data_IF_074670424213
#
_entry.id   IF_074670424213
#
_cell.length_a   1.000
_cell.length_b   1.000
_cell.length_c   1.000
_cell.angle_alpha   90.00
_cell.angle_beta   90.00
_cell.angle_gamma   90.00
#
_symmetry.space_group_name_H-M   'P 1'
#
loop_
_entity.id
_entity.type
_entity.pdbx_description
1 polymer ?
#
# COMPACT_ATOMS: atom_id res chain seq x y z
N UNK A 1 -7.21 -22.85 -24.64
CA UNK A 1 -8.88 -23.55 -24.67
C UNK A 1 -9.44 -24.76 -25.09
N UNK A 2 -9.71 -25.76 -23.73
CA UNK A 2 -10.13 -27.24 -23.66
C UNK A 2 -11.81 -26.54 -23.78
N UNK A 3 -12.39 -26.57 -24.81
CA UNK A 3 -14.17 -26.96 -24.73
C UNK A 3 -14.45 -28.02 -24.91
N UNK A 4 -15.71 -27.99 -23.75
CA UNK A 4 -16.56 -29.14 -23.28
C UNK A 4 -17.71 -29.25 -24.16
N UNK A 5 -18.19 -30.82 -24.48
CA UNK A 5 -19.48 -30.73 -25.49
C UNK A 5 -20.39 -29.94 -25.38
N UNK A 6 -20.95 -29.47 -23.98
CA UNK A 6 -21.53 -28.89 -23.49
C UNK A 6 -21.61 -26.79 -23.86
N UNK A 7 -20.37 -27.11 -24.93
CA UNK A 7 -20.35 -25.28 -25.44
C UNK A 7 -19.90 -24.41 -24.00
N UNK A 8 -19.69 -24.34 -23.06
CA UNK A 8 -19.36 -23.37 -22.08
C UNK A 8 -17.82 -23.31 -22.57
N UNK A 9 -17.28 -22.04 -23.00
CA UNK A 9 -15.87 -22.12 -22.64
C UNK A 9 -15.30 -21.48 -20.83
N UNK A 10 -14.39 -22.63 -20.43
CA UNK A 10 -14.03 -22.16 -19.13
C UNK A 10 -13.01 -21.20 -19.44
N UNK A 11 -13.17 -20.07 -19.59
CA UNK A 11 -12.20 -19.37 -19.26
C UNK A 11 -11.87 -19.34 -17.90
N UNK A 12 -10.76 -19.99 -17.16
CA UNK A 12 -10.57 -19.37 -16.26
C UNK A 12 -10.52 -17.82 -15.95
N UNK A 13 -12.02 -17.44 -15.16
CA UNK A 13 -11.82 -15.95 -15.35
C UNK A 13 -11.45 -15.79 -14.29
N UNK A 14 -10.37 -15.32 -14.62
CA UNK A 14 -9.12 -14.97 -13.16
C UNK A 14 -9.62 -13.40 -12.67
N UNK A 15 -10.67 -13.32 -12.92
CA UNK A 15 -11.64 -12.23 -12.80
C UNK A 15 -12.58 -12.21 -11.76
N UNK A 16 -12.66 -13.79 -11.56
CA UNK A 16 -13.39 -14.22 -10.12
C UNK A 16 -12.87 -13.95 -8.81
N UNK A 17 -13.29 -12.96 -7.46
CA UNK A 17 -12.98 -12.63 -6.56
C UNK A 17 -13.11 -14.31 -5.70
N UNK A 18 -13.93 -15.39 -5.78
CA UNK A 18 -14.30 -16.37 -4.96
C UNK A 18 -12.91 -17.15 -4.60
N UNK A 19 -11.85 -17.36 -5.47
CA UNK A 19 -10.78 -18.42 -5.52
C UNK A 19 -10.30 -17.55 -4.43
N UNK A 20 -10.07 -15.73 -4.48
CA UNK A 20 -9.10 -15.16 -3.54
C UNK A 20 -10.19 -15.56 -1.96
N UNK A 21 -11.13 -15.48 -1.60
CA UNK A 21 -12.16 -15.69 -0.63
C UNK A 21 -12.16 -16.70 -0.02
N UNK A 22 -11.88 -18.08 -0.64
CA UNK A 22 -11.80 -19.38 -0.16
C UNK A 22 -10.49 -19.28 0.38
N UNK A 23 -9.27 -18.96 -0.50
CA UNK A 23 -8.25 -19.04 0.24
C UNK A 23 -8.36 -18.43 1.48
N UNK A 24 -8.47 -16.89 1.85
CA UNK A 24 -8.45 -16.12 3.02
C UNK A 24 -9.75 -16.79 4.29
N UNK A 25 -11.00 -17.59 3.67
CA UNK A 25 -11.40 -18.57 4.59
C UNK A 25 -10.45 -19.48 4.70
N UNK A 26 -10.20 -20.51 3.93
CA UNK A 26 -9.23 -21.59 4.40
C UNK A 26 -7.76 -20.92 5.47
N UNK A 27 -7.55 -20.13 5.25
CA UNK A 27 -6.09 -19.34 5.93
C UNK A 27 -6.83 -19.08 7.55
N UNK A 28 -8.17 -18.76 7.44
CA UNK A 28 -8.78 -18.39 9.08
C UNK A 28 -8.89 -19.16 9.85
N UNK A 29 -9.65 -20.40 9.27
CA UNK A 29 -10.20 -21.63 9.69
C UNK A 29 -8.98 -22.68 9.80
N UNK A 30 -7.85 -22.88 9.44
CA UNK A 30 -6.76 -23.70 9.42
C UNK A 30 -5.87 -22.74 10.47
N UNK A 31 -5.81 -21.45 10.34
CA UNK A 31 -4.56 -20.88 11.49
C UNK A 31 -5.17 -20.87 12.51
N UNK A 32 -6.55 -20.81 12.57
CA UNK A 32 -7.36 -21.11 13.95
C UNK A 32 -7.30 -21.98 14.21
N UNK A 33 -7.15 -23.09 13.99
CA UNK A 33 -6.71 -24.75 14.28
C UNK A 33 -5.08 -25.06 14.65
N UNK A 34 -4.42 -24.39 13.54
CA UNK A 34 -2.98 -24.88 13.98
C UNK A 34 -2.37 -23.97 15.04
N UNK A 35 -2.72 -23.24 15.16
CA UNK A 35 -2.19 -21.99 16.66
C UNK A 35 -2.55 -22.78 17.47
N UNK A 36 -3.33 -23.45 17.56
CA UNK A 36 -3.71 -24.49 18.81
C UNK A 36 -2.74 -25.66 19.01
N UNK A 37 -2.74 -25.90 17.99
CA UNK A 37 -1.92 -27.58 17.37
C UNK A 37 -0.32 -27.32 17.86
N UNK A 38 0.70 -26.00 18.11
CA UNK A 38 1.73 -25.43 17.29
C UNK A 38 1.79 -24.67 18.67
N UNK A 39 1.04 -24.25 19.81
CA UNK A 39 1.33 -23.29 21.02
C UNK A 39 2.25 -24.30 22.13
N UNK A 40 1.93 -25.51 22.01
CA UNK A 40 3.03 -25.67 23.04
C UNK A 40 4.28 -26.99 22.68
N UNK A 41 4.55 -26.33 21.18
CA UNK A 41 5.49 -27.31 20.54
C UNK A 41 6.79 -26.49 20.61
N UNK A 42 7.42 -26.41 21.45
CA UNK A 42 8.77 -26.03 21.49
C UNK A 42 9.78 -26.84 21.11
N UNK A 43 11.13 -26.40 20.63
CA UNK A 43 12.46 -27.08 20.16
C UNK A 43 13.27 -27.40 21.69
N UNK A 44 13.64 -28.95 21.89
CA UNK A 44 14.20 -28.96 23.01
C UNK A 44 15.40 -28.42 23.22
N UNK A 45 15.23 -27.82 24.38
CA UNK A 45 16.84 -26.55 24.91
C UNK A 45 16.69 -25.29 24.16
N UNK A 46 15.74 -24.83 23.60
CA UNK A 46 15.05 -23.99 22.69
C UNK A 46 14.11 -23.20 23.34
N UNK A 47 14.02 -21.71 23.32
CA UNK A 47 12.93 -21.47 23.71
C UNK A 47 11.50 -21.08 22.30
N UNK A 48 12.38 -21.41 21.03
CA UNK A 48 12.15 -21.43 19.92
C UNK A 48 10.96 -22.61 19.18
N UNK A 49 9.92 -21.69 18.83
CA UNK A 49 8.88 -22.80 18.65
C UNK A 49 8.86 -23.51 17.23
N UNK A 50 8.42 -24.94 16.94
CA UNK A 50 8.38 -26.04 15.75
C UNK A 50 7.74 -25.21 15.02
N UNK A 51 7.18 -24.21 14.93
CA UNK A 51 5.74 -23.39 13.82
C UNK A 51 7.00 -22.70 12.80
N UNK A 52 8.07 -22.15 13.05
CA UNK A 52 8.65 -21.24 12.12
C UNK A 52 8.72 -21.66 10.96
N UNK A 53 9.06 -22.94 10.63
CA UNK A 53 9.46 -23.30 9.09
C UNK A 53 8.15 -23.08 8.14
N UNK A 54 6.91 -23.76 8.40
CA UNK A 54 5.59 -23.28 8.21
C UNK A 54 5.30 -22.09 7.92
N UNK A 55 5.60 -21.06 8.65
CA UNK A 55 4.93 -19.79 9.11
C UNK A 55 6.13 -18.99 8.01
N UNK A 56 7.29 -19.18 7.72
CA UNK A 56 7.60 -18.60 6.38
C UNK A 56 7.52 -19.13 4.92
N UNK A 57 6.66 -20.22 4.90
CA UNK A 57 6.26 -20.54 3.51
C UNK A 57 4.67 -19.85 3.88
N UNK A 58 4.12 -19.99 4.95
CA UNK A 58 2.78 -19.45 4.65
C UNK A 58 2.53 -18.11 4.57
N UNK A 59 3.93 -17.01 5.27
CA UNK A 59 3.68 -15.65 5.00
C UNK A 59 3.69 -14.94 3.34
N UNK A 60 4.80 -15.96 2.81
CA UNK A 60 5.28 -15.68 1.14
C UNK A 60 4.00 -15.58 0.14
N UNK A 61 3.06 -16.62 0.48
CA UNK A 61 1.85 -17.18 -0.09
C UNK A 61 0.29 -15.82 -0.17
N UNK A 62 0.43 -15.44 1.14
CA UNK A 62 -0.63 -14.87 2.06
C UNK A 62 -0.91 -13.38 1.87
N UNK A 63 0.94 -12.69 1.95
CA UNK A 63 1.30 -11.46 1.61
C UNK A 63 -0.10 -10.68 0.61
N UNK A 64 -0.45 -11.26 -0.82
CA UNK A 64 -0.86 -10.51 -1.74
C UNK A 64 -1.99 -10.65 -1.93
N UNK A 65 -2.45 -12.23 -1.54
CA UNK A 65 -3.80 -12.72 -1.70
C UNK A 65 -5.05 -11.70 -1.68
N UNK A 66 -4.23 -10.78 -0.13
CA UNK A 66 -5.57 -9.99 0.31
C UNK A 66 -5.92 -8.69 -0.65
N UNK A 67 -4.62 -7.95 -1.21
CA UNK A 67 -4.89 -7.10 -1.73
C UNK A 67 -5.28 -7.51 -3.06
N UNK A 68 -5.06 -8.72 -3.86
CA UNK A 68 -5.40 -9.17 -5.40
C UNK A 68 -7.07 -9.72 -5.02
N UNK A 69 -7.63 -10.19 -4.20
CA UNK A 69 -8.73 -10.35 -3.72
C UNK A 69 -9.75 -8.85 -3.59
N UNK A 70 -9.07 -7.97 -2.60
CA UNK A 70 -9.88 -6.90 -2.43
C UNK A 70 -10.15 -6.15 -4.01
N UNK A 71 -9.40 -5.87 -4.73
CA UNK A 71 -8.97 -5.21 -6.19
C UNK A 71 -10.67 -6.25 -7.20
N UNK A 72 -10.17 -7.91 -7.03
CA UNK A 72 -11.17 -8.07 -7.78
C UNK A 72 -12.87 -7.93 -6.98
N UNK A 73 -13.04 -8.15 -5.74
CA UNK A 73 -14.13 -8.14 -4.74
C UNK A 73 -14.91 -6.50 -5.65
N UNK A 74 -14.17 -5.23 -5.65
CA UNK A 74 -13.85 -3.98 -6.17
C UNK A 74 -14.85 -4.15 -7.53
N UNK A 75 -14.01 -4.75 -8.64
CA UNK A 75 -14.41 -4.94 -9.84
C UNK A 75 -15.59 -5.26 -10.09
N UNK A 76 -15.63 -7.17 -9.24
CA UNK A 76 -17.06 -7.74 -9.30
C UNK A 76 -18.34 -7.25 -9.05
N UNK A 77 -18.39 -5.91 -7.73
CA UNK A 77 -19.45 -5.23 -7.61
C UNK A 77 -19.25 -3.87 -8.07
N UNK A 78 -18.38 -3.66 -8.88
CA UNK A 78 -18.44 -2.28 -9.71
C UNK A 78 -18.18 -1.26 -9.02
N UNK A 79 -17.70 -1.39 -7.84
CA UNK A 79 -17.23 -0.29 -6.86
C UNK A 79 -15.72 0.13 -7.48
N UNK A 80 -15.52 0.87 -7.90
CA UNK A 80 -13.90 0.84 -8.41
C UNK A 80 -13.34 1.95 -7.24
N UNK A 81 -14.13 3.12 -7.16
CA UNK A 81 -13.96 4.24 -6.18
C UNK A 81 -14.68 4.72 -5.50
N UNK A 82 -13.98 5.55 -4.51
CA UNK A 82 -14.77 6.28 -3.49
C UNK A 82 -14.05 7.81 -3.56
N UNK A 83 -15.18 8.64 -3.87
CA UNK A 83 -14.54 10.14 -3.83
C UNK A 83 -14.52 10.67 -2.65
N UNK A 84 -14.14 11.35 -1.94
CA UNK A 84 -13.59 12.14 -1.36
C UNK A 84 -13.74 13.50 -1.56
N UNK A 85 -15.12 14.50 -1.94
CA UNK A 85 -14.80 15.71 -2.83
C UNK A 85 -14.20 15.80 -3.82
N UNK A 86 -13.33 16.07 -4.03
CA UNK A 86 -12.23 15.96 -5.35
C UNK A 86 -11.36 15.08 -5.61
N UNK A 87 -11.33 14.05 -4.52
CA UNK A 87 -10.36 13.26 -4.51
C UNK A 87 -10.70 12.02 -4.30
N UNK A 88 -10.20 11.00 -5.77
CA UNK A 88 -10.28 9.31 -5.49
C UNK A 88 -9.52 8.59 -4.69
N UNK A 89 -10.35 7.63 -3.99
CA UNK A 89 -9.91 6.16 -3.41
C UNK A 89 -10.07 5.16 -3.72
N UNK A 90 -9.22 3.91 -4.20
CA UNK A 90 -9.74 2.39 -4.65
C UNK A 90 -10.43 2.11 -3.24
N UNK A 91 -11.04 1.48 -3.91
CA UNK A 91 -12.08 0.60 -2.93
C UNK A 91 -11.50 -0.67 -2.95
N UNK A 92 -11.05 -1.19 -3.83
CA UNK A 92 -10.23 -2.82 -3.13
C UNK A 92 -8.93 -2.56 -2.94
N UNK A 93 -8.46 -1.15 -2.83
CA UNK A 93 -7.46 -0.78 -1.80
C UNK A 93 -7.90 -1.27 -0.34
N UNK A 94 -8.89 -0.43 -0.31
CA UNK A 94 -9.47 -0.32 0.87
C UNK A 94 -10.33 -1.91 1.49
N UNK A 95 -10.42 -2.06 0.38
CA UNK A 95 -10.93 -3.62 1.09
C UNK A 95 -9.85 -4.81 1.38
N UNK A 96 -8.51 -4.76 0.52
CA UNK A 96 -7.66 -5.37 0.35
C UNK A 96 -6.80 -5.30 2.07
N UNK A 97 -6.74 -3.78 2.38
CA UNK A 97 -6.40 -3.10 3.68
C UNK A 97 -6.67 -3.97 5.17
N UNK A 98 -8.62 -4.11 4.60
CA UNK A 98 -9.02 -4.38 5.94
C UNK A 98 -9.12 -5.99 5.89
N UNK A 99 -8.98 -6.77 4.55
CA UNK A 99 -8.61 -8.22 4.52
C UNK A 99 -7.26 -7.97 5.66
N UNK A 100 -6.22 -7.62 4.64
CA UNK A 100 -4.94 -7.82 5.81
C UNK A 100 -5.02 -7.68 7.38
N UNK A 101 -5.71 -6.22 7.77
CA UNK A 101 -6.16 -6.36 9.54
C UNK A 101 -6.93 -7.36 9.89
N UNK A 102 -7.66 -7.70 9.34
CA UNK A 102 -8.54 -8.93 10.05
C UNK A 102 -7.99 -10.29 9.96
N UNK A 103 -7.07 -10.21 9.05
CA UNK A 103 -6.40 -11.48 9.37
C UNK A 103 -5.20 -11.39 9.97
N UNK A 104 -4.61 -10.33 9.89
CA UNK A 104 -3.39 -10.18 11.43
C UNK A 104 -4.10 -9.86 13.01
N UNK A 105 -4.99 -9.09 13.12
CA UNK A 105 -5.79 -9.26 14.39
C UNK A 105 -6.27 -10.59 14.72
N UNK A 106 -6.83 -11.15 13.84
CA UNK A 106 -7.27 -12.66 13.99
C UNK A 106 -5.64 -13.71 14.74
N UNK A 107 -4.56 -13.38 14.15
CA UNK A 107 -3.02 -13.92 14.90
C UNK A 107 -3.26 -13.69 16.45
N UNK A 108 -3.58 -12.20 16.76
CA UNK A 108 -3.86 -11.69 18.02
C UNK A 108 -4.85 -12.31 18.85
N UNK A 109 -5.56 -13.35 18.40
CA UNK A 109 -6.99 -13.47 18.94
C UNK A 109 -8.19 -12.83 19.11
N UNK A 110 -8.49 -11.56 18.25
CA UNK A 110 -8.79 -10.72 18.31
C UNK A 110 -8.62 -9.59 19.28
N UNK A 111 -7.59 -9.54 19.91
CA UNK A 111 -7.09 -8.59 21.18
C UNK A 111 -6.31 -8.13 20.88
N UNK A 112 -6.90 -6.59 19.74
CA UNK A 112 -6.28 -5.58 19.65
C UNK A 112 -5.62 -4.77 20.69
N UNK A 113 -5.36 -5.36 21.67
CA UNK A 113 -4.58 -4.66 22.96
C UNK A 113 -3.20 -5.06 22.95
N UNK A 114 -3.36 -6.84 22.37
CA UNK A 114 -2.13 -7.49 22.17
C UNK A 114 -1.11 -7.14 20.97
N UNK A 115 -1.47 -6.15 19.98
CA UNK A 115 -0.95 -6.16 18.71
C UNK A 115 0.15 -5.17 19.35
N UNK A 116 -0.27 -3.95 20.02
CA UNK A 116 1.05 -3.01 20.66
C UNK A 116 1.67 -3.65 21.82
N UNK A 117 1.11 -4.47 22.60
CA UNK A 117 2.02 -5.26 23.38
C UNK A 117 2.50 -5.90 23.70
N UNK A 118 2.18 -7.14 22.80
CA UNK A 118 2.77 -8.46 22.34
C UNK A 118 3.53 -8.95 20.93
N UNK A 119 3.50 -8.15 20.37
CA UNK A 119 4.55 -7.97 19.26
C UNK A 119 6.26 -9.13 19.73
N UNK A 120 5.96 -10.73 19.76
CA UNK A 120 7.00 -11.56 20.00
C UNK A 120 7.59 -12.77 18.56
N UNK A 121 8.97 -12.39 18.59
CA UNK A 121 9.82 -13.29 18.15
C UNK A 121 9.82 -14.34 18.84
N UNK A 122 9.10 -14.67 19.84
CA UNK A 122 9.32 -16.04 20.12
C UNK A 122 8.00 -16.75 19.97
N UNK A 123 6.32 -16.11 19.76
CA UNK A 123 5.49 -16.50 19.46
C UNK A 123 5.33 -16.38 18.08
N UNK A 124 5.48 -17.11 17.33
CA UNK A 124 5.38 -16.44 16.02
C UNK A 124 3.95 -16.66 15.24
N UNK A 125 3.06 -17.00 15.95
CA UNK A 125 1.22 -16.81 15.52
C UNK A 125 1.18 -14.80 15.87
N UNK A 126 1.53 -14.32 17.00
CA UNK A 126 1.51 -12.78 17.35
C UNK A 126 2.90 -11.96 16.37
N UNK A 127 3.47 -12.64 16.14
CA UNK A 127 4.76 -12.13 14.48
C UNK A 127 4.23 -12.20 13.25
N UNK A 128 3.12 -13.51 13.03
CA UNK A 128 2.53 -13.47 11.51
C UNK A 128 1.53 -12.22 11.66
N UNK A 129 0.94 -11.80 12.50
CA UNK A 129 -0.48 -11.34 12.78
C UNK A 129 0.26 -9.45 12.67
N UNK A 130 1.62 -9.17 13.41
CA UNK A 130 2.07 -7.99 13.40
C UNK A 130 2.66 -7.84 11.67
N UNK A 131 3.04 -8.71 11.01
CA UNK A 131 3.40 -8.75 9.27
C UNK A 131 2.28 -8.49 8.81
N UNK A 132 1.09 -9.24 9.26
CA UNK A 132 -0.32 -8.76 8.07
C UNK A 132 0.05 -7.38 8.58
N UNK A 133 -0.65 -6.31 9.41
CA UNK A 133 -0.54 -4.81 9.62
C UNK A 133 0.73 -4.27 9.16
N UNK A 134 1.28 -4.57 8.88
CA UNK A 134 2.91 -3.79 8.57
C UNK A 134 2.06 -3.81 7.10
N UNK A 135 2.10 -4.88 6.63
CA UNK A 135 1.27 -5.30 4.92
C UNK A 135 0.33 -4.21 4.68
N UNK A 136 -0.69 -4.57 6.18
CA UNK A 136 -2.48 -3.53 5.50
C UNK A 136 -1.55 -1.80 5.38
N UNK A 137 -0.52 -1.69 6.36
CA UNK A 137 -0.07 -0.31 6.51
C UNK A 137 0.48 0.02 4.94
N UNK A 138 1.26 -0.54 4.55
CA UNK A 138 2.13 -0.30 3.19
C UNK A 138 1.15 -0.40 2.16
N UNK A 139 -0.25 -1.23 2.18
CA UNK A 139 -1.04 -1.53 0.92
C UNK A 139 -1.62 -0.01 1.36
N UNK A 140 -2.31 0.41 2.57
CA UNK A 140 -2.78 1.56 2.74
C UNK A 140 -1.71 3.21 2.72
N UNK A 141 -0.70 3.10 2.60
CA UNK A 141 0.00 4.56 2.07
C UNK A 141 0.30 3.95 0.28
N UNK A 142 0.35 2.90 -0.19
CA UNK A 142 0.31 2.75 -1.47
C UNK A 142 -1.29 3.47 -2.02
N UNK A 143 -2.03 2.72 -1.32
CA UNK A 143 -3.79 3.68 -1.89
C UNK A 143 -3.93 5.09 -1.83
N UNK A 144 -3.31 5.53 -0.87
CA UNK A 144 -3.07 7.13 -0.47
C UNK A 144 -2.43 7.97 -1.67
N UNK A 145 -1.48 7.06 -2.16
CA UNK A 145 -0.38 7.90 -3.21
C UNK A 145 -0.98 8.46 -3.88
N UNK A 146 -2.26 8.12 -4.88
CA UNK A 146 -3.13 9.37 -5.79
C UNK A 146 -3.47 10.13 -5.22
N UNK A 147 -4.28 10.14 -4.13
CA UNK A 147 -4.81 11.37 -3.19
C UNK A 147 -3.97 12.15 -2.25
N UNK A 148 -2.83 11.41 -2.13
CA UNK A 148 -1.44 12.75 -2.00
C UNK A 148 -0.72 13.13 -3.27
N UNK A 149 -1.03 12.49 -4.31
CA UNK A 149 -0.34 13.22 -5.21
C UNK A 149 -1.45 14.23 -5.93
N UNK A 150 -2.69 14.17 -5.76
CA UNK A 150 -4.09 14.93 -6.45
C UNK A 150 -3.83 16.70 -5.12
N UNK A 151 -3.51 16.12 -3.84
CA UNK A 151 -3.29 16.90 -2.66
C UNK A 151 -2.27 17.62 -2.48
N UNK A 152 -0.97 17.44 -3.14
CA UNK A 152 0.44 18.20 -3.34
C UNK A 152 0.01 18.64 -4.86
N UNK A 153 -0.63 18.59 -5.76
CA UNK A 153 -0.73 19.63 -6.59
C UNK A 153 -1.83 20.39 -6.18
N UNK A 154 -2.83 20.42 -5.82
CA UNK A 154 -3.79 21.22 -4.98
C UNK A 154 -3.21 22.65 -4.28
N UNK A 155 -2.18 21.99 -3.52
CA UNK A 155 -1.15 22.78 -2.34
C UNK A 155 -0.08 23.34 -2.69
N UNK A 156 0.51 22.68 -4.34
CA UNK A 156 1.93 23.17 -4.03
C UNK A 156 1.87 24.18 -5.34
N UNK A 157 1.16 23.64 -6.41
CA UNK A 157 1.22 24.64 -7.61
C UNK A 157 0.74 26.16 -7.23
N UNK A 158 -0.41 26.60 -6.58
CA UNK A 158 -0.62 27.81 -6.21
C UNK A 158 0.52 28.45 -5.70
N UNK A 159 1.02 27.46 -4.52
CA UNK A 159 2.34 28.18 -3.56
C UNK A 159 3.96 28.37 -5.12
N UNK A 160 3.81 27.15 -5.49
CA UNK A 160 4.77 27.47 -7.01
C UNK A 160 4.35 28.63 -7.56
N UNK A 161 3.86 29.31 -8.04
CA UNK A 161 3.47 30.47 -8.87
C UNK A 161 3.46 31.52 -8.43
N UNK A 162 2.93 31.09 -7.10
CA UNK A 162 3.82 32.51 -6.09
C UNK A 162 4.95 32.70 -6.23
N UNK A 163 5.80 31.51 -6.09
CA UNK A 163 7.43 31.91 -5.77
C UNK A 163 7.91 32.37 -6.76
N UNK A 164 7.54 31.69 -8.07
CA UNK A 164 7.66 32.17 -9.46
C UNK A 164 7.99 33.61 -9.62
N UNK A 165 6.45 34.13 -9.58
CA UNK A 165 6.08 35.75 -9.28
C UNK A 165 6.85 36.67 -8.73
N UNK A 166 7.38 35.89 -7.35
CA UNK A 166 8.01 36.82 -6.48
C UNK A 166 9.52 36.48 -6.85
N UNK A 167 10.29 35.54 -7.17
CA UNK A 167 11.66 35.00 -7.55
C UNK A 167 11.79 36.33 -8.86
N UNK A 168 10.60 35.95 -9.84
CA UNK A 168 11.47 36.62 -10.98
C UNK A 168 11.21 38.25 -10.99
N UNK A 169 10.44 38.65 -9.93
CA UNK A 169 10.59 40.38 -9.87
C UNK A 169 11.72 40.48 -9.28
N UNK A 170 12.10 39.84 -8.16
CA UNK A 170 13.67 40.22 -7.59
C UNK A 170 14.73 40.20 -8.88
N UNK A 171 14.65 38.69 -9.85
CA UNK A 171 15.79 38.82 -10.71
C UNK A 171 15.67 39.95 -11.39
N UNK A 172 14.32 40.57 -12.24
CA UNK A 172 14.19 42.05 -12.67
C UNK A 172 15.04 43.13 -11.98
N UNK A 173 14.08 42.95 -10.59
CA UNK A 173 14.82 44.25 -10.28
C UNK A 173 16.70 43.75 -10.02
N UNK A 174 17.27 43.08 -9.86
CA UNK A 174 18.76 42.84 -9.73
C UNK A 174 18.95 42.84 -11.14
N UNK A 175 18.92 42.65 -12.48
CA UNK A 175 19.24 43.12 -13.61
C UNK A 175 19.21 43.91 -13.85
N UNK A 176 18.17 45.12 -13.27
CA UNK A 176 17.93 46.63 -14.13
C UNK A 176 19.19 47.01 -13.13
N UNK A 177 19.63 46.64 -12.05
CA UNK A 177 20.86 47.19 -11.39
C UNK A 177 22.25 47.18 -11.99
N UNK A 178 22.49 46.44 -12.62
CA UNK A 178 23.80 45.19 -13.47
C UNK A 178 23.59 46.33 -14.80
N UNK A 179 22.62 47.09 -15.44
CA UNK A 179 22.98 47.85 -16.80
C UNK A 179 24.74 48.94 -16.22
N UNK A 180 25.43 48.24 -17.06
CA UNK A 180 26.42 49.51 -17.09
C UNK A 180 26.76 50.50 -17.96
N UNK A 181 26.56 51.95 -16.77
CA UNK A 181 26.74 53.13 -17.28
C UNK A 181 27.76 53.60 -17.75
N UNK A 182 28.04 52.89 -18.94
CA UNK A 182 28.91 53.59 -19.92
C UNK A 182 28.97 52.61 -21.25
N UNK A 183 28.93 52.64 -22.28
CA UNK A 183 29.22 52.56 -23.68
C UNK A 183 30.22 53.43 -23.56
N UNK A 184 31.13 53.70 -24.21
CA UNK A 184 32.36 54.48 -24.01
C UNK A 184 32.32 54.16 -26.09
N UNK A 185 31.29 55.38 -26.39
CA UNK A 185 30.89 55.96 -28.12
C UNK A 185 32.58 56.30 -27.94
N UNK A 186 33.53 55.13 -28.51
CA UNK A 186 34.84 55.98 -28.79
C UNK A 186 34.77 57.12 -29.75
N UNK A 187 34.64 58.62 -29.73
CA UNK A 187 34.93 59.12 -31.22
C UNK A 187 36.40 58.78 -32.33
N UNK A 188 35.74 58.44 -32.78
CA UNK A 188 36.56 58.81 -34.51
C UNK A 188 36.97 60.16 -34.77
N UNK A 189 38.28 60.46 -34.06
CA UNK A 189 38.93 61.37 -34.51
C UNK A 189 39.45 61.29 -36.29
N UNK A 190 38.80 62.05 -36.93
CA UNK A 190 39.18 62.46 -38.70
C UNK A 190 40.21 63.34 -38.25
N UNK A 191 41.29 62.91 -38.46
CA UNK A 191 42.57 63.45 -39.24
C UNK A 191 43.71 62.63 -39.69
#
# INVERSE_FOLDING_TARGET
SMINENGYEYSMDNSNPVMGCIFILGWIIWMGYFVKLFEHKKYKSTGRSKAWPLILGCLIFYTFIPIRTGLLISDWFGFEDIGFGEFDVSVGIIIGCLINIIMGLQMFNWEPENVVVKPSLTNPGTFMGSVFLIMAFFTFIGGMIDLLEELAGYLFLPIGLLVLIFGTKKLIEKGEINTPNSVIVGELSEE
#
